data_IF_143663279347
#
_entry.id   IF_143663279347
#
_cell.length_a   1.000
_cell.length_b   1.000
_cell.length_c   1.000
_cell.angle_alpha   90.00
_cell.angle_beta   90.00
_cell.angle_gamma   90.00
#
_symmetry.space_group_name_H-M   'P 1'
#
loop_
_entity.id
_entity.type
_entity.pdbx_description
1 polymer ?
#
# COMPACT_ATOMS: atom_id res chain seq x y z
N UNK A 1 4.33 -8.23 20.17
CA UNK A 1 4.06 -7.96 19.88
C UNK A 1 3.50 -7.59 19.02
N UNK A 2 2.94 -6.66 19.50
CA UNK A 2 2.76 -6.62 19.03
C UNK A 2 2.39 -6.25 17.73
N UNK A 3 2.90 -6.19 17.40
CA UNK A 3 3.25 -6.75 16.03
C UNK A 3 2.53 -7.96 15.76
N UNK A 4 2.38 -8.68 16.40
CA UNK A 4 1.58 -9.78 16.46
C UNK A 4 0.56 -9.67 15.51
N UNK A 5 -0.16 -8.61 15.41
CA UNK A 5 -1.11 -8.53 14.26
C UNK A 5 -1.06 -7.87 13.41
N UNK A 6 0.53 -8.16 12.49
CA UNK A 6 0.87 -7.54 11.47
C UNK A 6 1.63 -8.77 10.45
N UNK A 7 1.30 -10.31 11.02
CA UNK A 7 2.02 -10.59 10.33
C UNK A 7 1.48 -11.29 8.81
N UNK A 8 2.01 -12.13 8.04
CA UNK A 8 1.43 -12.31 7.07
C UNK A 8 0.21 -12.95 6.69
N UNK A 9 -0.34 -14.02 7.79
CA UNK A 9 -1.54 -14.83 7.44
C UNK A 9 -2.41 -13.62 8.04
N UNK A 10 -2.38 -12.55 8.76
CA UNK A 10 -3.47 -11.86 8.95
C UNK A 10 -3.51 -11.07 8.40
N UNK A 11 -2.58 -10.45 7.34
CA UNK A 11 -3.06 -9.70 6.35
C UNK A 11 -3.55 -10.33 5.18
N UNK A 12 -3.39 -11.51 4.74
CA UNK A 12 -3.98 -12.35 4.24
C UNK A 12 -5.46 -12.57 4.12
N UNK A 13 -5.37 -13.06 5.66
CA UNK A 13 -7.28 -12.92 6.15
C UNK A 13 -8.03 -11.54 5.65
N UNK A 14 -7.44 -10.63 5.74
CA UNK A 14 -7.96 -9.46 5.69
C UNK A 14 -8.22 -9.15 4.22
N UNK A 15 -7.31 -9.69 3.25
CA UNK A 15 -7.55 -9.57 2.07
C UNK A 15 -8.72 -10.13 1.58
N UNK A 16 -8.25 -11.71 1.80
CA UNK A 16 -9.54 -12.71 1.42
C UNK A 16 -10.59 -12.35 1.63
N UNK A 17 -11.23 -10.91 3.16
CA UNK A 17 -12.49 -10.73 3.01
C UNK A 17 -12.94 -9.34 2.66
N UNK A 18 -11.79 -8.48 2.58
CA UNK A 18 -11.97 -7.61 1.54
C UNK A 18 -12.69 -7.64 0.46
N UNK A 19 -11.59 -8.35 -0.46
CA UNK A 19 -12.00 -8.93 -1.73
C UNK A 19 -13.48 -8.98 -2.23
N UNK A 20 -13.79 -9.62 -1.27
CA UNK A 20 -15.69 -9.87 -1.36
C UNK A 20 -16.39 -8.54 -1.50
N UNK A 21 -15.77 -7.61 -0.41
CA UNK A 21 -17.01 -6.21 -0.39
C UNK A 21 -16.93 -5.57 -1.60
N UNK A 22 -15.18 -5.29 -1.67
CA UNK A 22 -14.82 -4.33 -2.80
C UNK A 22 -14.38 -4.88 -3.91
N UNK A 23 -14.91 -6.04 -4.71
CA UNK A 23 -14.50 -6.39 -5.66
C UNK A 23 -13.00 -6.20 -6.10
N UNK A 24 -11.77 -6.97 -5.69
CA UNK A 24 -10.59 -6.67 -6.10
C UNK A 24 -10.18 -7.86 -7.09
N UNK A 25 -9.52 -6.92 -8.50
CA UNK A 25 -9.54 -8.02 -9.62
C UNK A 25 -7.70 -8.86 -9.10
N UNK A 26 -7.40 -9.33 -10.01
CA UNK A 26 -6.40 -10.30 -9.52
C UNK A 26 -5.11 -9.26 -9.74
N UNK A 27 -5.27 -8.53 -10.83
CA UNK A 27 -4.04 -6.83 -10.58
C UNK A 27 -3.89 -7.18 -9.13
N UNK A 28 -5.15 -6.10 -8.23
CA UNK A 28 -4.76 -5.74 -7.02
C UNK A 28 -4.79 -6.93 -6.32
N UNK A 29 -4.75 -7.86 -6.32
CA UNK A 29 -5.06 -8.87 -5.32
C UNK A 29 -3.35 -9.33 -5.08
N UNK A 30 -3.15 -9.39 -6.07
CA UNK A 30 -1.39 -9.40 -6.45
C UNK A 30 -0.43 -8.53 -6.21
N UNK A 31 -0.78 -7.33 -6.41
CA UNK A 31 -0.06 -6.38 -5.81
C UNK A 31 -0.09 -6.24 -4.25
N UNK A 32 -1.46 -6.63 -3.64
CA UNK A 32 -1.09 -6.85 -2.16
C UNK A 32 -0.30 -7.32 -1.76
N UNK A 33 -0.14 -8.69 -2.15
CA UNK A 33 0.80 -10.40 -1.53
C UNK A 33 1.94 -9.55 -1.88
N UNK A 34 1.91 -8.81 -3.19
CA UNK A 34 3.64 -8.48 -3.27
C UNK A 34 4.31 -7.58 -2.35
N UNK A 35 3.18 -6.84 -2.04
CA UNK A 35 3.47 -5.59 -0.69
C UNK A 35 3.92 -6.22 0.56
N UNK A 36 2.89 -7.54 0.50
CA UNK A 36 3.22 -8.72 1.84
C UNK A 36 4.62 -8.77 1.79
N UNK A 37 4.97 -9.22 0.82
CA UNK A 37 6.07 -10.41 0.51
C UNK A 37 7.46 -9.16 0.65
N UNK A 38 7.36 -7.47 0.17
CA UNK A 38 8.26 -6.54 0.21
C UNK A 38 8.34 -6.48 2.22
N UNK A 39 7.17 -6.09 2.72
CA UNK A 39 7.29 -6.28 4.12
C UNK A 39 7.83 -7.22 4.84
N UNK A 40 7.77 -8.41 4.65
CA UNK A 40 8.33 -9.71 5.14
C UNK A 40 9.74 -9.30 4.88
N UNK A 41 10.24 -8.90 3.67
CA UNK A 41 11.52 -9.26 3.69
C UNK A 41 12.47 -8.04 4.07
N UNK A 42 11.42 -6.65 4.86
CA UNK A 42 12.16 -5.60 5.24
C UNK A 42 12.07 -6.12 6.88
N UNK A 43 11.59 -7.21 7.36
CA UNK A 43 11.54 -7.27 8.80
C UNK A 43 10.21 -6.81 9.46
N UNK A 44 8.89 -6.85 8.87
CA UNK A 44 7.91 -6.60 9.20
C UNK A 44 7.84 -5.15 10.00
N UNK A 45 8.74 -4.11 9.27
CA UNK A 45 8.76 -2.57 9.94
C UNK A 45 7.18 -2.16 9.36
N UNK A 46 6.65 -1.42 10.62
CA UNK A 46 5.38 -0.61 10.33
C UNK A 46 5.49 -0.02 9.00
N UNK A 47 6.53 0.50 8.22
CA UNK A 47 6.81 1.74 7.23
C UNK A 47 7.79 1.30 6.55
N UNK A 48 7.76 0.59 5.20
CA UNK A 48 8.73 0.55 4.37
C UNK A 48 8.39 0.45 2.88
N UNK A 49 9.13 0.65 2.25
CA UNK A 49 9.64 1.43 1.19
C UNK A 49 9.72 0.52 -0.11
N UNK A 50 8.85 0.80 -1.62
CA UNK A 50 9.21 -0.18 -2.21
C UNK A 50 9.08 0.70 -3.88
N UNK A 51 10.02 0.44 -4.87
CA UNK A 51 9.74 1.86 -5.79
C UNK A 51 8.45 1.03 -6.99
N UNK A 52 8.17 1.92 -7.80
CA UNK A 52 6.88 1.76 -8.93
C UNK A 52 7.53 1.12 -9.80
N UNK A 53 9.18 1.14 -9.73
CA UNK A 53 9.70 0.37 -10.82
C UNK A 53 9.75 -0.91 -10.57
N UNK A 54 10.49 -1.52 -9.68
CA UNK A 54 10.23 -2.59 -8.82
C UNK A 54 8.77 -3.31 -8.64
N UNK A 55 8.05 -3.09 -8.38
CA UNK A 55 6.54 -3.13 -8.38
C UNK A 55 6.02 -4.17 -10.02
N UNK A 56 6.11 -2.87 -11.10
CA UNK A 56 6.13 -3.09 -12.20
C UNK A 56 6.89 -4.38 -12.95
N UNK A 57 7.69 -3.97 -12.22
CA UNK A 57 8.74 -5.27 -12.82
C UNK A 57 8.12 -6.83 -12.37
N UNK A 58 7.90 -6.47 -10.71
CA UNK A 58 7.42 -8.11 -10.30
C UNK A 58 5.89 -8.27 -10.02
N UNK A 59 5.63 -7.59 -11.18
CA UNK A 59 3.92 -7.84 -11.78
C UNK A 59 3.61 -7.81 -13.16
N UNK A 60 4.72 -7.49 -14.01
CA UNK A 60 4.70 -7.12 -15.14
C UNK A 60 3.76 -6.16 -15.78
N UNK A 61 3.15 -5.12 -15.28
CA UNK A 61 2.13 -4.17 -15.25
C UNK A 61 2.68 -2.72 -15.10
N UNK A 62 2.11 -2.31 -16.31
CA UNK A 62 2.83 -0.81 -16.31
C UNK A 62 2.25 -0.07 -15.36
N UNK A 63 2.82 2.04 -15.55
CA UNK A 63 2.55 2.09 -13.89
C UNK A 63 1.22 2.62 -13.97
N UNK A 64 0.52 2.98 -14.91
CA UNK A 64 -0.48 3.26 -14.98
C UNK A 64 -1.71 2.71 -14.26
N UNK A 65 -1.58 0.96 -14.74
CA UNK A 65 -2.12 0.28 -13.71
C UNK A 65 -1.73 0.05 -12.57
N UNK A 66 -0.47 0.61 -12.34
CA UNK A 66 -0.04 -0.44 -10.39
C UNK A 66 -0.81 1.27 -9.86
N UNK A 67 -0.77 2.55 -10.22
CA UNK A 67 -1.55 3.47 -9.51
C UNK A 67 -2.93 3.11 -9.43
N UNK A 68 -3.62 2.38 -10.37
CA UNK A 68 -5.16 2.40 -10.17
C UNK A 68 -5.26 1.40 -9.05
N UNK A 69 -4.30 0.10 -9.40
CA UNK A 69 -4.99 -0.62 -8.25
C UNK A 69 -4.23 -0.70 -6.70
N UNK A 70 -3.33 0.61 -6.90
CA UNK A 70 -2.79 0.48 -5.80
C UNK A 70 -3.93 1.34 -4.90
N UNK A 71 -4.42 2.30 -5.62
CA UNK A 71 -5.83 3.47 -5.09
C UNK A 71 -6.97 1.95 -5.06
N UNK A 72 -6.96 1.42 -5.29
CA UNK A 72 -8.01 0.60 -5.41
C UNK A 72 -7.96 -0.20 -3.44
N UNK A 73 -6.59 -0.43 -3.64
CA UNK A 73 -5.97 -1.01 -2.60
C UNK A 73 -6.45 -0.17 -1.43
N UNK A 74 -5.90 1.25 -1.44
CA UNK A 74 -6.10 2.12 -0.52
C UNK A 74 -7.87 2.13 -0.03
N UNK A 75 -8.37 2.69 -0.88
CA UNK A 75 -9.87 2.66 -1.04
C UNK A 75 -10.88 1.28 -0.12
N UNK A 76 -10.03 0.25 -0.21
CA UNK A 76 -10.61 -1.20 0.01
C UNK A 76 -10.27 -0.91 1.81
N UNK A 77 -9.34 -0.33 1.96
CA UNK A 77 -8.92 0.03 3.83
C UNK A 77 -7.33 -1.47 4.28
N UNK A 78 -6.76 -1.56 2.61
CA UNK A 78 -5.71 -2.69 2.85
C UNK A 78 -4.34 -2.34 3.50
N UNK A 79 -4.23 -1.35 2.75
CA UNK A 79 -2.67 -0.20 2.28
C UNK A 79 -2.95 0.78 2.26
N UNK A 80 -2.04 1.90 3.39
CA UNK A 80 -1.92 2.97 3.01
C UNK A 80 -0.17 3.16 2.45
N UNK A 81 -0.60 4.59 1.85
CA UNK A 81 0.96 5.39 0.85
C UNK A 81 0.71 6.76 1.03
N UNK A 82 2.37 7.12 1.30
CA UNK A 82 2.68 8.26 1.38
C UNK A 82 3.88 8.10 -0.40
N UNK A 83 3.37 9.23 -1.09
CA UNK A 83 4.66 9.15 -2.23
C UNK A 83 5.57 9.98 -1.79
N UNK A 84 6.61 9.55 -2.22
CA UNK A 84 8.05 10.43 -1.97
C UNK A 84 7.91 11.87 -2.69
N UNK A 85 8.78 12.79 -1.78
CA UNK A 85 8.63 14.15 -2.35
C UNK A 85 8.78 14.41 -3.85
N UNK A 86 9.68 13.12 -4.05
CA UNK A 86 10.33 13.85 -6.04
C UNK A 86 10.31 12.47 -6.46
N UNK A 87 10.47 12.51 -7.80
CA UNK A 87 10.99 10.57 -8.42
C UNK A 87 12.20 10.08 -7.84
N UNK A 88 13.08 11.12 -7.05
CA UNK A 88 14.05 10.58 -6.30
C UNK A 88 13.71 9.63 -4.77
N UNK A 89 12.31 10.41 -4.67
CA UNK A 89 12.07 9.43 -3.41
C UNK A 89 11.02 8.46 -3.03
N UNK A 90 11.53 7.31 -2.66
CA UNK A 90 10.64 6.51 -2.95
C UNK A 90 9.39 6.19 -1.98
N UNK A 91 8.48 5.98 -2.64
CA UNK A 91 6.96 5.85 -1.61
C UNK A 91 6.77 5.24 -0.75
N UNK A 92 6.38 5.16 0.50
CA UNK A 92 6.28 4.68 1.93
C UNK A 92 5.04 3.77 1.78
N UNK A 93 5.28 2.55 2.37
CA UNK A 93 3.93 2.07 2.65
C UNK A 93 3.71 1.52 3.75
N UNK A 94 2.12 0.83 4.33
CA UNK A 94 2.17 0.93 5.76
C UNK A 94 0.51 0.10 5.89
N UNK A 95 0.77 -0.94 6.18
CA UNK A 95 -0.56 -1.73 6.55
C UNK A 95 -1.38 -1.53 8.17
N UNK A 96 -0.59 -0.19 8.46
CA UNK A 96 -1.18 0.21 9.86
C UNK A 96 -1.70 1.09 9.62
N UNK A 97 -2.95 1.43 10.29
CA UNK A 97 -3.66 2.58 10.13
C UNK A 97 -3.40 3.66 10.32
N UNK A 98 -1.97 3.82 11.44
CA UNK A 98 -1.52 5.16 11.90
C UNK A 98 -0.63 5.58 11.25
N UNK A 99 -0.18 4.77 10.14
CA UNK A 99 0.01 5.58 8.79
C UNK A 99 -0.82 6.59 8.05
N UNK A 100 -1.92 6.26 8.34
CA UNK A 100 -2.50 7.19 7.41
C UNK A 100 -3.01 8.67 8.42
N UNK A 101 -2.87 8.41 9.78
CA UNK A 101 -3.13 9.78 10.59
C UNK A 101 -1.92 10.92 10.64
N UNK A 102 -0.79 10.10 10.36
CA UNK A 102 0.39 10.65 9.92
C UNK A 102 0.25 11.58 8.49
N UNK A 103 -0.28 11.29 7.54
CA UNK A 103 -0.43 11.93 6.43
C UNK A 103 -0.77 14.05 6.82
N UNK A 104 -0.42 14.71 6.20
CA UNK A 104 -0.65 15.84 6.24
C UNK A 104 -2.04 16.25 5.73
N UNK A 105 -2.62 16.64 6.52
CA UNK A 105 -3.92 16.89 5.68
C UNK A 105 -4.00 18.26 5.06
N UNK A 106 -3.85 18.69 5.32
CA UNK A 106 -3.31 19.39 4.01
C UNK A 106 -4.05 20.06 3.56
N UNK A 107 -4.45 20.08 4.58
CA UNK A 107 -4.44 19.97 3.72
C UNK A 107 -4.95 20.64 2.98
N UNK A 108 -5.43 20.55 3.08
CA UNK A 108 -5.28 21.46 2.39
C UNK A 108 -5.54 21.21 1.63
N UNK A 109 -5.43 22.21 2.09
CA UNK A 109 -5.57 22.61 1.61
C UNK A 109 -6.03 22.70 0.41
N UNK A 110 -5.47 22.88 0.76
CA UNK A 110 -5.94 23.18 0.32
C UNK A 110 -5.95 23.74 -0.23
N UNK A 111 -6.10 24.13 -0.61
CA UNK A 111 -5.29 24.24 -1.32
C UNK A 111 -5.87 24.85 -1.46
N UNK A 112 -6.28 24.84 -1.09
CA UNK A 112 -5.98 25.13 -1.56
C UNK A 112 -6.00 25.07 -1.89
N UNK A 113 -5.76 25.28 -1.93
CA UNK A 113 -5.39 25.25 -1.47
C UNK A 113 -5.38 24.84 -1.75
N UNK A 114 -5.48 25.18 -1.45
CA UNK A 114 -5.60 24.62 -1.76
C UNK A 114 -4.79 24.90 -2.18
#
# INVERSE_FOLDING_TARGET
MFLDNMDGYTLMEQMRRARRRNRLTATEQALFYELVAVCNSEGWEDVFSCSNIELCCSLNIDEKTLVRARLSLINAGLVYYKSGKSRRVVGLYSFSKKFKDESPKKKPTTGKNT
#
